data_IF_758885192455
#
_entry.id   IF_758885192455
#
_cell.length_a   1.000
_cell.length_b   1.000
_cell.length_c   1.000
_cell.angle_alpha   90.00
_cell.angle_beta   90.00
_cell.angle_gamma   90.00
#
_symmetry.space_group_name_H-M   'P 1'
#
loop_
_entity.id
_entity.type
_entity.pdbx_description
1 polymer ?
#
# COMPACT_ATOMS: atom_id res chain seq x y z
N UNK A 1 -19.16 15.65 -7.83
CA UNK A 1 -18.31 16.42 -7.96
C UNK A 1 -17.05 16.83 -7.12
N UNK A 2 -17.67 16.61 -5.81
CA UNK A 2 -16.34 16.64 -4.85
C UNK A 2 -15.18 16.43 -4.83
N UNK A 3 -15.45 14.70 -4.65
CA UNK A 3 -14.37 13.83 -4.54
C UNK A 3 -13.18 13.37 -6.28
N UNK A 4 -14.08 14.18 -7.22
CA UNK A 4 -13.03 14.32 -8.75
C UNK A 4 -12.23 15.67 -8.64
N UNK A 5 -12.40 16.63 -7.86
CA UNK A 5 -11.71 17.79 -7.88
C UNK A 5 -10.83 17.77 -6.32
N UNK A 6 -11.20 16.71 -5.72
CA UNK A 6 -10.61 16.42 -4.22
C UNK A 6 -9.36 15.08 -4.83
N UNK A 7 -9.79 14.52 -5.98
CA UNK A 7 -8.42 13.46 -6.21
C UNK A 7 -7.82 14.26 -7.27
N UNK A 8 -7.54 15.26 -8.03
CA UNK A 8 -7.11 15.99 -9.21
C UNK A 8 -6.44 17.14 -7.77
N UNK A 9 -6.88 17.35 -6.72
CA UNK A 9 -5.93 17.92 -5.79
C UNK A 9 -5.17 17.05 -5.46
N UNK A 10 -4.83 15.91 -4.73
CA UNK A 10 -4.19 14.74 -4.17
C UNK A 10 -3.33 14.76 -5.86
N UNK A 11 -3.77 14.15 -6.82
CA UNK A 11 -3.10 13.83 -7.74
C UNK A 11 -2.30 15.01 -7.92
N UNK A 12 -2.30 16.22 -8.02
CA UNK A 12 -1.18 17.29 -8.50
C UNK A 12 -0.40 17.09 -7.62
N UNK A 13 -0.18 17.17 -6.40
CA UNK A 13 0.52 17.18 -5.55
C UNK A 13 1.78 15.81 -5.13
N UNK A 14 1.20 15.03 -5.44
CA UNK A 14 2.14 13.78 -4.84
C UNK A 14 2.41 12.68 -6.66
N UNK A 15 1.71 13.08 -7.66
CA UNK A 15 1.90 12.03 -9.04
C UNK A 15 3.27 12.03 -9.39
N UNK A 16 4.16 13.24 -9.13
CA UNK A 16 5.58 12.57 -9.59
C UNK A 16 6.09 11.63 -8.46
N UNK A 17 6.45 12.80 -7.44
CA UNK A 17 7.14 11.62 -6.36
C UNK A 17 6.13 9.76 -6.69
N UNK A 18 5.26 9.98 -6.55
CA UNK A 18 4.54 8.31 -6.67
C UNK A 18 4.98 7.79 -7.68
N UNK A 19 5.02 8.29 -8.79
CA UNK A 19 4.96 7.92 -10.28
C UNK A 19 6.76 7.51 -9.79
N UNK A 20 7.73 8.06 -9.51
CA UNK A 20 8.88 7.82 -9.53
C UNK A 20 9.09 6.49 -8.88
N UNK A 21 8.36 6.55 -7.37
CA UNK A 21 8.08 5.63 -6.34
C UNK A 21 7.68 3.97 -7.10
N UNK A 22 6.79 4.29 -8.03
CA UNK A 22 5.75 2.93 -9.17
C UNK A 22 7.06 2.47 -9.97
N UNK A 23 7.51 3.38 -10.69
CA UNK A 23 8.41 3.06 -11.58
C UNK A 23 9.78 2.01 -11.10
N UNK A 24 10.47 2.62 -10.15
CA UNK A 24 11.43 2.57 -8.88
C UNK A 24 11.19 1.02 -8.88
N UNK A 25 9.73 0.93 -7.64
CA UNK A 25 9.20 -0.49 -7.26
C UNK A 25 9.03 -1.37 -8.30
N UNK A 26 8.63 -1.63 -9.45
CA UNK A 26 8.34 -2.01 -10.63
C UNK A 26 9.25 -2.27 -11.13
N UNK A 27 10.38 -1.94 -11.17
CA UNK A 27 12.06 -2.44 -12.20
C UNK A 27 12.20 -3.01 -11.08
N UNK A 28 12.57 -2.49 -9.75
CA UNK A 28 13.03 -3.67 -8.65
C UNK A 28 12.37 -4.77 -8.89
N UNK A 29 11.17 -4.75 -8.78
CA UNK A 29 10.79 -6.03 -8.81
C UNK A 29 10.72 -7.40 -9.41
N UNK A 30 10.37 -6.92 -11.04
CA UNK A 30 10.87 -7.39 -11.97
C UNK A 30 12.35 -7.47 -11.82
N UNK A 31 13.62 -6.85 -11.72
CA UNK A 31 14.91 -7.31 -11.54
C UNK A 31 14.87 -8.51 -11.18
N UNK A 32 14.00 -8.13 -9.81
CA UNK A 32 14.72 -9.60 -8.61
C UNK A 32 13.90 -10.51 -8.86
N UNK A 33 12.53 -10.40 -9.45
CA UNK A 33 11.92 -11.90 -10.43
C UNK A 33 12.80 -12.32 -11.13
N UNK A 34 13.06 -12.07 -12.18
CA UNK A 34 13.74 -12.16 -12.93
C UNK A 34 15.58 -12.92 -12.64
N UNK A 35 15.78 -12.80 -11.93
CA UNK A 35 17.11 -13.42 -10.97
C UNK A 35 16.77 -14.66 -10.08
N UNK A 36 15.83 -14.65 -9.31
CA UNK A 36 15.45 -15.34 -9.12
C UNK A 36 14.86 -16.69 -9.74
N UNK A 37 14.46 -16.23 -10.98
CA UNK A 37 13.90 -17.22 -11.92
C UNK A 37 15.31 -17.54 -12.55
N UNK A 38 16.20 -16.70 -12.65
CA UNK A 38 17.63 -17.55 -13.89
C UNK A 38 18.03 -18.95 -12.52
N UNK A 39 18.44 -18.20 -11.48
CA UNK A 39 18.82 -18.84 -10.39
C UNK A 39 18.21 -20.15 -10.17
N UNK A 40 16.74 -20.41 -10.38
CA UNK A 40 15.86 -21.80 -9.93
C UNK A 40 16.24 -22.35 -10.87
N UNK A 41 16.40 -22.09 -12.04
CA UNK A 41 16.44 -23.06 -13.54
C UNK A 41 18.01 -23.12 -14.03
N UNK A 42 18.89 -23.13 -12.75
CA UNK A 42 20.24 -23.35 -13.24
C UNK A 42 20.40 -24.61 -12.57
N UNK A 43 20.87 -25.76 -13.15
CA UNK A 43 20.64 -27.19 -13.27
C UNK A 43 21.62 -27.71 -11.79
N UNK A 44 22.55 -26.76 -11.33
CA UNK A 44 23.45 -27.15 -10.09
C UNK A 44 22.67 -27.21 -8.58
N UNK A 45 21.29 -26.85 -8.63
CA UNK A 45 20.58 -26.56 -8.09
C UNK A 45 20.60 -25.17 -7.29
N UNK A 46 19.76 -25.21 -6.50
CA UNK A 46 19.75 -23.82 -5.64
C UNK A 46 20.61 -23.01 -4.84
N UNK A 47 21.35 -22.79 -6.13
CA UNK A 47 22.21 -21.74 -5.58
C UNK A 47 22.34 -20.27 -4.35
N UNK A 48 23.26 -20.39 -3.76
CA UNK A 48 23.15 -18.63 -2.77
C UNK A 48 22.36 -17.83 -3.17
N UNK A 49 22.55 -18.06 -4.29
CA UNK A 49 21.66 -15.94 -5.18
C UNK A 49 20.29 -16.51 -4.62
N UNK A 50 19.72 -17.54 -4.66
CA UNK A 50 18.19 -17.68 -4.38
C UNK A 50 17.75 -17.01 -3.25
N UNK A 51 18.69 -17.59 -2.47
CA UNK A 51 18.19 -16.99 -0.87
C UNK A 51 18.63 -15.12 -1.18
N UNK A 52 19.58 -15.05 -1.27
CA UNK A 52 20.15 -13.14 -1.53
C UNK A 52 18.78 -12.68 -2.03
N UNK A 53 18.58 -13.04 -3.27
CA UNK A 53 17.81 -12.04 -4.25
C UNK A 53 15.88 -12.63 -3.95
N UNK A 54 15.64 -13.64 -2.88
CA UNK A 54 14.38 -13.66 -2.16
C UNK A 54 14.46 -12.51 -0.67
N UNK A 55 15.75 -13.15 -0.20
CA UNK A 55 15.40 -11.89 1.09
C UNK A 55 15.58 -10.04 0.45
N UNK A 56 16.29 -10.03 -0.34
CA UNK A 56 16.00 -8.69 -1.27
C UNK A 56 14.41 -8.21 -1.91
N UNK A 57 14.14 -9.47 -2.50
CA UNK A 57 12.14 -9.26 -2.69
C UNK A 57 11.71 -9.19 -1.38
N UNK A 58 11.59 -9.62 -0.39
CA UNK A 58 11.06 -9.51 0.73
C UNK A 58 11.02 -8.16 1.04
N UNK A 59 12.08 -7.47 1.32
CA UNK A 59 12.90 -6.05 1.77
C UNK A 59 12.13 -5.52 0.80
N UNK A 60 12.15 -5.50 -0.49
CA UNK A 60 11.37 -4.73 -1.63
C UNK A 60 10.08 -4.47 -1.19
N UNK A 61 9.38 -5.76 -0.91
CA UNK A 61 8.49 -5.75 -0.80
C UNK A 61 7.49 -5.10 0.37
N UNK A 62 8.03 -5.15 1.47
CA UNK A 62 8.35 -4.18 2.83
C UNK A 62 8.17 -2.40 2.48
N UNK A 63 9.26 -2.51 2.08
CA UNK A 63 9.82 -0.79 1.50
C UNK A 63 9.00 -0.27 0.95
N UNK A 64 8.81 -0.15 -0.15
CA UNK A 64 7.73 0.25 -1.51
C UNK A 64 6.62 0.37 -0.96
N UNK A 65 5.72 -0.56 -0.35
CA UNK A 65 4.46 -0.55 0.26
C UNK A 65 4.36 0.95 0.85
N UNK A 66 4.76 0.91 2.12
CA UNK A 66 5.09 1.89 2.86
C UNK A 66 5.09 2.96 2.29
N UNK A 67 6.29 3.43 1.39
CA UNK A 67 7.01 4.87 0.84
C UNK A 67 5.07 4.81 -0.25
N UNK A 68 5.34 3.91 -0.43
CA UNK A 68 3.59 4.69 -1.92
C UNK A 68 2.68 4.78 -0.77
N UNK A 69 2.48 4.07 -0.04
CA UNK A 69 1.10 4.20 1.24
C UNK A 69 1.08 5.42 1.77
N UNK A 70 2.72 6.14 2.72
CA UNK A 70 2.76 6.85 3.40
C UNK A 70 3.05 8.23 2.37
N UNK A 71 3.18 8.03 1.21
CA UNK A 71 3.62 9.65 0.23
C UNK A 71 1.76 9.62 0.09
N UNK A 72 0.84 8.45 -0.35
CA UNK A 72 -0.89 9.11 -0.74
C UNK A 72 -1.23 9.91 0.37
N UNK A 73 -0.78 9.14 1.72
CA UNK A 73 -1.69 9.60 2.78
C UNK A 73 -1.68 11.28 3.14
N UNK A 74 0.54 11.17 2.97
CA UNK A 74 0.49 12.89 2.79
C UNK A 74 -0.92 13.84 1.84
N UNK A 75 -0.39 13.47 0.51
CA UNK A 75 -1.54 13.95 -0.07
C UNK A 75 -2.89 14.26 0.43
N UNK A 76 -3.06 13.32 1.18
CA UNK A 76 -5.09 13.47 1.59
C UNK A 76 -4.74 14.16 3.17
N UNK A 77 -3.89 14.22 3.70
CA UNK A 77 -3.88 14.85 5.24
C UNK A 77 -3.29 16.62 5.01
N UNK A 78 -2.77 17.16 3.93
CA UNK A 78 -2.26 18.17 3.50
C UNK A 78 -3.92 19.52 3.71
N UNK A 79 -5.06 19.26 3.65
CA UNK A 79 -5.94 20.05 4.14
C UNK A 79 -6.02 20.41 5.07
N UNK A 80 -5.41 20.06 6.18
CA UNK A 80 -5.48 19.77 7.77
C UNK A 80 -4.07 20.29 8.48
N UNK A 81 -2.97 20.09 7.59
CA UNK A 81 -1.67 20.67 8.17
C UNK A 81 -0.56 20.52 6.90
N UNK A 82 0.08 22.13 7.12
CA UNK A 82 1.44 22.23 6.16
C UNK A 82 2.66 21.77 6.29
N UNK A 83 2.25 20.67 6.67
CA UNK A 83 3.48 20.30 6.73
C UNK A 83 4.38 19.63 5.16
N UNK A 84 5.70 19.85 5.32
CA UNK A 84 6.81 19.51 4.25
C UNK A 84 6.71 18.10 3.85
N UNK A 85 6.91 17.26 2.67
CA UNK A 85 6.57 15.97 2.39
C UNK A 85 7.62 15.57 3.28
N UNK A 86 9.13 16.21 3.51
CA UNK A 86 10.19 15.66 4.32
C UNK A 86 9.89 15.30 6.19
N UNK A 87 8.85 16.45 6.48
CA UNK A 87 8.65 16.44 7.95
C UNK A 87 7.65 15.63 8.16
N UNK A 88 6.65 15.41 7.46
CA UNK A 88 5.64 13.96 7.08
C UNK A 88 6.19 13.08 7.64
N UNK A 89 7.43 12.49 6.45
CA UNK A 89 8.12 10.97 6.42
C UNK A 89 8.95 11.46 8.16
N UNK A 90 9.85 12.21 8.48
CA UNK A 90 10.21 12.01 9.88
C UNK A 90 9.46 12.03 10.68
N UNK A 91 8.04 12.78 11.01
CA UNK A 91 7.24 11.87 12.00
C UNK A 91 6.81 10.85 11.92
N UNK A 92 6.05 10.21 10.35
CA UNK A 92 5.12 9.13 10.61
C UNK A 92 5.63 7.71 10.21
N UNK A 93 6.93 7.86 9.29
CA UNK A 93 7.71 6.43 8.45
C UNK A 93 8.26 5.43 9.36
N UNK A 94 8.87 6.19 10.51
CA UNK A 94 9.11 5.02 11.31
C UNK A 94 7.57 4.16 12.30
N UNK A 95 6.90 5.15 12.56
CA UNK A 95 5.67 4.30 13.20
C UNK A 95 4.87 3.17 12.42
N UNK A 96 4.91 4.29 11.06
CA UNK A 96 4.09 2.91 10.28
C UNK A 96 4.69 1.86 9.96
N UNK A 97 6.16 1.83 9.90
CA UNK A 97 6.83 0.58 9.64
C UNK A 97 6.51 -0.58 10.92
N UNK A 98 7.12 0.44 12.00
CA UNK A 98 6.88 -0.43 13.15
C UNK A 98 5.51 -1.42 13.59
N UNK A 99 4.07 -0.32 12.97
CA UNK A 99 2.89 -1.11 12.67
C UNK A 99 2.69 -2.06 11.59
N UNK A 100 3.19 -1.63 10.32
CA UNK A 100 3.47 -2.44 9.24
C UNK A 100 4.24 -3.81 10.00
N UNK A 101 4.83 -4.06 10.44
CA UNK A 101 6.02 -5.08 10.85
C UNK A 101 5.17 -5.91 11.94
N UNK A 102 4.10 -5.36 13.13
CA UNK A 102 3.38 -5.80 13.78
C UNK A 102 2.29 -6.48 12.85
N UNK A 103 2.09 -6.18 12.47
CA UNK A 103 0.31 -6.58 11.18
C UNK A 103 1.00 -7.52 10.60
N UNK A 104 2.24 -7.37 9.96
CA UNK A 104 2.82 -8.29 9.59
C UNK A 104 2.49 -9.90 9.92
N UNK A 105 3.43 -9.92 11.45
CA UNK A 105 3.82 -10.61 12.49
C UNK A 105 2.29 -11.49 12.79
N UNK A 106 1.42 -10.34 13.20
CA UNK A 106 0.37 -11.17 13.72
C UNK A 106 -0.32 -12.07 12.30
N UNK A 107 -0.42 -11.37 11.22
CA UNK A 107 -0.97 -11.76 9.97
C UNK A 107 -0.73 -13.15 9.55
N UNK A 108 0.90 -13.52 9.68
CA UNK A 108 1.62 -14.66 9.34
C UNK A 108 1.41 -15.99 10.19
N UNK A 109 1.00 -15.42 11.98
CA UNK A 109 0.78 -15.98 12.84
C UNK A 109 -0.64 -16.72 12.50
N UNK A 110 -1.92 -16.42 12.33
CA UNK A 110 -3.19 -16.05 11.97
C UNK A 110 -2.87 -17.17 10.58
N UNK A 111 -2.02 -16.72 9.48
CA UNK A 111 -2.03 -17.45 8.46
C UNK A 111 -1.70 -19.36 8.42
N UNK A 112 -0.50 -19.25 9.51
CA UNK A 112 0.16 -20.00 9.50
C UNK A 112 -0.47 -21.39 9.98
N UNK A 113 -1.35 -20.79 11.80
CA UNK A 113 -2.69 -21.30 12.16
C UNK A 113 -3.83 -21.73 11.03
N UNK A 114 -4.32 -21.30 10.17
CA UNK A 114 -5.57 -21.43 9.34
C UNK A 114 -5.25 -19.93 8.37
N UNK A 115 -5.36 -20.56 6.83
CA UNK A 115 -5.34 -19.69 6.14
C UNK A 115 -6.67 -18.80 5.91
N UNK A 116 -7.78 -18.92 6.10
CA UNK A 116 -8.94 -18.34 5.98
C UNK A 116 -8.72 -16.65 7.00
N UNK A 117 -8.35 -17.42 8.67
CA UNK A 117 -8.47 -16.08 9.60
C UNK A 117 -7.45 -15.67 9.34
N UNK A 118 -6.04 -16.15 8.66
CA UNK A 118 -5.17 -14.93 8.33
C UNK A 118 -5.25 -14.39 7.12
N UNK A 119 -5.90 -14.24 5.76
CA UNK A 119 -6.97 -13.66 5.06
C UNK A 119 -7.70 -12.11 5.63
N UNK A 120 -8.76 -12.69 6.39
CA UNK A 120 -9.14 -12.16 7.67
C UNK A 120 -8.36 -10.83 8.53
N UNK A 121 -7.61 -11.52 9.39
CA UNK A 121 -6.47 -10.74 9.66
C UNK A 121 -5.89 -9.42 8.56
N UNK A 122 -5.34 -9.62 7.68
CA UNK A 122 -4.55 -9.31 6.92
C UNK A 122 -5.60 -8.15 6.22
N UNK A 123 -7.30 -8.11 5.98
CA UNK A 123 -8.05 -7.42 5.58
C UNK A 123 -8.50 -6.19 6.56
N UNK A 124 -8.44 -7.06 7.90
CA UNK A 124 -8.74 -5.89 9.17
C UNK A 124 -7.44 -5.03 9.19
N UNK A 125 -6.33 -4.92 8.71
CA UNK A 125 -5.39 -4.81 9.13
C UNK A 125 -5.02 -3.46 8.17
N UNK A 126 -5.39 -3.63 7.01
CA UNK A 126 -5.35 -2.90 5.63
C UNK A 126 -5.66 -1.16 5.88
N UNK A 127 -6.11 -0.69 7.24
CA UNK A 127 -6.36 0.63 7.78
C UNK A 127 -5.21 1.01 8.48
N UNK A 128 -4.16 0.30 8.96
CA UNK A 128 -3.26 0.64 10.07
C UNK A 128 -2.54 1.97 9.64
N UNK A 129 -1.58 2.21 8.62
CA UNK A 129 -1.46 3.48 8.19
C UNK A 129 -2.27 4.85 8.11
N UNK A 130 -3.70 4.74 7.46
CA UNK A 130 -4.61 5.64 7.90
C UNK A 130 -4.59 6.09 9.65
N UNK A 131 -5.05 4.78 10.33
CA UNK A 131 -4.93 5.33 11.41
C UNK A 131 -3.79 6.36 12.09
N UNK A 132 -2.26 5.34 12.19
CA UNK A 132 -0.87 6.13 12.28
C UNK A 132 -0.97 7.14 11.76
N UNK A 133 -1.25 7.49 10.61
CA UNK A 133 -1.20 8.92 10.03
C UNK A 133 -2.25 9.66 10.49
N UNK A 134 -3.34 9.39 10.91
CA UNK A 134 -4.86 10.38 11.15
C UNK A 134 -5.77 10.15 12.36
N UNK A 135 -5.09 9.58 13.29
CA UNK A 135 -5.80 9.50 14.62
C UNK A 135 -5.24 9.94 15.24
N UNK A 136 -5.49 11.15 16.07
CA UNK A 136 -5.48 12.08 16.93
C UNK A 136 -4.77 10.98 18.91
N UNK A 137 -6.00 9.88 18.65
CA UNK A 137 -6.34 9.68 19.56
C UNK A 137 -5.20 8.38 19.87
N UNK A 138 -4.58 7.92 18.63
CA UNK A 138 -3.34 7.16 18.79
C UNK A 138 -1.95 8.10 18.16
N UNK A 139 -2.05 9.52 18.33
CA UNK A 139 -0.73 10.28 18.63
C UNK A 139 -0.67 10.38 20.30
N UNK A 140 -2.03 10.56 20.87
CA UNK A 140 -2.32 10.60 22.36
C UNK A 140 -2.05 9.26 23.26
N UNK A 141 -1.55 8.13 22.81
CA UNK A 141 -1.63 6.32 23.00
C UNK A 141 -2.33 6.45 23.50
N UNK A 142 -3.49 6.80 23.11
CA UNK A 142 -5.16 6.28 24.10
C UNK A 142 -6.02 5.09 23.45
N UNK A 143 -5.43 5.03 21.91
CA UNK A 143 -5.43 3.29 21.53
C UNK A 143 -4.68 2.92 20.30
N UNK A 144 -4.67 1.47 20.14
CA UNK A 144 -3.82 0.35 19.52
C UNK A 144 -4.05 0.34 18.59
N UNK A 145 -3.21 0.71 17.31
CA UNK A 145 -3.37 0.76 15.95
C UNK A 145 -4.08 -0.29 15.07
N UNK A 146 -3.55 -1.44 15.26
CA UNK A 146 -4.30 -2.78 15.06
C UNK A 146 -5.64 -2.97 15.44
N UNK A 147 -6.05 -2.19 16.86
CA UNK A 147 -7.51 -2.75 17.49
C UNK A 147 -8.61 -1.54 16.46
N UNK A 148 -8.09 -0.09 16.49
CA UNK A 148 -8.53 0.93 15.68
C UNK A 148 -8.50 0.60 14.51
N UNK A 149 -7.71 -0.57 13.63
CA UNK A 149 -8.37 -0.84 12.02
C UNK A 149 -9.04 -1.91 12.19
N UNK A 150 -8.98 -2.77 12.91
CA UNK A 150 -9.80 -3.79 13.29
C UNK A 150 -11.58 -3.13 13.11
N UNK A 151 -11.36 -2.17 14.38
CA UNK A 151 -13.03 -1.41 14.59
C UNK A 151 -13.23 -0.79 13.40
N UNK A 152 -13.12 0.10 12.43
CA UNK A 152 -13.18 0.66 11.39
C UNK A 152 -13.31 -0.28 10.29
N UNK A 153 -13.00 -0.97 10.11
CA UNK A 153 -12.91 -2.68 9.35
C UNK A 153 -13.97 -3.10 9.64
N UNK A 154 -14.36 -3.92 10.47
CA UNK A 154 -15.60 -4.83 10.81
C UNK A 154 -17.00 -3.73 10.85
N UNK A 155 -17.13 -2.69 11.25
CA UNK A 155 -17.99 -1.87 10.68
C UNK A 155 -18.24 -1.59 9.42
N UNK A 156 -17.52 -1.50 8.38
CA UNK A 156 -17.27 -1.03 6.87
C UNK A 156 -17.21 -2.39 6.01
N UNK A 157 -17.18 -3.31 6.29
CA UNK A 157 -16.40 -4.55 5.86
C UNK A 157 -16.22 -4.94 4.39
N UNK A 158 -18.04 -4.88 4.48
CA UNK A 158 -18.11 -4.91 2.88
C UNK A 158 -17.89 -3.49 1.93
N UNK A 159 -17.94 -2.34 2.26
CA UNK A 159 -16.86 -1.43 1.71
C UNK A 159 -15.80 -1.32 1.09
N UNK A 160 -14.60 -1.69 2.10
CA UNK A 160 -13.61 -2.23 2.13
C UNK A 160 -12.91 -3.51 1.62
N UNK A 161 -13.87 -4.37 1.70
CA UNK A 161 -13.46 -5.71 0.99
C UNK A 161 -13.61 -5.53 -0.53
N UNK A 162 -15.03 -4.57 -0.63
CA UNK A 162 -15.15 -3.82 -2.18
C UNK A 162 -14.26 -3.45 -2.61
N UNK A 163 -13.78 -2.58 -2.10
CA UNK A 163 -12.62 -1.39 -2.69
C UNK A 163 -10.82 -2.50 -2.93
N UNK A 164 -11.05 -3.38 -1.95
CA UNK A 164 -9.71 -4.32 -1.84
C UNK A 164 -10.07 -5.04 -3.16
N UNK A 165 -10.86 -5.45 -3.30
CA UNK A 165 -11.37 -6.99 -4.16
C UNK A 165 -10.96 -6.10 -5.75
N UNK A 166 -11.61 -5.01 -5.91
CA UNK A 166 -11.18 -4.21 -7.75
C UNK A 166 -10.09 -3.89 -7.79
N UNK A 167 -9.59 -3.35 -7.02
CA UNK A 167 -8.40 -1.91 -7.26
C UNK A 167 -6.84 -3.09 -6.87
N UNK A 168 -7.17 -3.97 -5.95
CA UNK A 168 -5.71 -4.92 -5.63
C UNK A 168 -5.74 -6.66 -6.05
N UNK A 169 -7.30 -6.80 -6.57
CA UNK A 169 -6.99 -8.28 -7.50
C UNK A 169 -7.78 -7.77 -8.80
N UNK A 170 -9.00 -7.34 -8.92
CA UNK A 170 -9.68 -7.27 -10.13
C UNK A 170 -8.66 -6.47 -10.99
N UNK A 171 -9.18 -5.47 -11.29
CA UNK A 171 -8.25 -4.72 -12.49
C UNK A 171 -6.84 -4.83 -12.18
N UNK A 172 -5.81 -5.08 -11.24
CA UNK A 172 -4.57 -5.77 -11.72
C UNK A 172 -4.16 -7.07 -11.84
N UNK A 173 -5.54 -8.24 -12.02
CA UNK A 173 -5.61 -9.46 -12.82
C UNK A 173 -5.98 -9.12 -14.52
N UNK A 174 -6.95 -8.07 -14.70
CA UNK A 174 -6.85 -7.37 -15.77
C UNK A 174 -5.47 -7.09 -16.95
N UNK A 175 -4.92 -5.86 -15.94
CA UNK A 175 -3.99 -5.52 -16.26
C UNK A 175 -2.81 -6.35 -16.70
N UNK A 176 -2.78 -7.14 -16.11
CA UNK A 176 -1.37 -8.50 -16.12
C UNK A 176 -2.15 -9.07 -17.43
N UNK A 177 -3.27 -9.72 -17.45
CA UNK A 177 -3.63 -10.84 -18.39
C UNK A 177 -3.65 -10.19 -19.94
N UNK A 178 -4.18 -8.85 -20.12
CA UNK A 178 -3.80 -8.00 -21.51
C UNK A 178 -2.96 -7.34 -21.50
N UNK A 179 -1.61 -6.65 -20.42
CA UNK A 179 -0.46 -6.05 -21.14
C UNK A 179 1.08 -6.90 -20.03
N UNK A 180 0.60 -8.20 -19.86
CA UNK A 180 2.30 -8.40 -19.43
C UNK A 180 3.09 -8.15 -20.13
N UNK A 181 3.11 -7.81 -21.48
CA UNK A 181 4.28 -7.94 -22.45
C UNK A 181 4.81 -6.53 -22.52
N UNK A 182 3.97 -5.84 -22.00
CA UNK A 182 4.08 -4.32 -21.90
C UNK A 182 5.07 -3.67 -20.50
N UNK A 183 4.97 -4.36 -19.36
CA UNK A 183 5.49 -4.04 -18.35
C UNK A 183 6.78 -3.88 -18.21
N UNK A 184 7.86 -4.35 -19.13
CA UNK A 184 9.34 -4.33 -19.36
C UNK A 184 9.90 -3.23 -19.45
N UNK A 185 10.62 -1.93 -18.96
CA UNK A 185 10.91 -1.03 -19.15
C UNK A 185 11.44 -1.28 -20.81
N UNK A 186 12.60 -1.57 -20.60
CA UNK A 186 13.38 -2.31 -21.20
C UNK A 186 13.10 -3.31 -22.67
N UNK A 187 12.00 -3.48 -22.91
CA UNK A 187 11.86 -3.63 -24.43
C UNK A 187 10.24 -2.72 -24.60
N UNK A 188 9.71 -2.29 -24.01
CA UNK A 188 8.30 -1.21 -24.01
C UNK A 188 8.12 -0.15 -23.68
N UNK A 189 9.14 0.93 -23.63
CA UNK A 189 9.25 1.93 -22.34
C UNK A 189 8.29 2.96 -22.50
N UNK A 190 7.58 2.88 -23.54
CA UNK A 190 6.20 3.72 -23.55
C UNK A 190 5.09 3.47 -23.03
N UNK A 191 5.16 1.90 -23.20
CA UNK A 191 3.82 1.43 -22.69
C UNK A 191 4.19 1.33 -21.34
N UNK A 192 5.18 0.74 -20.64
CA UNK A 192 5.33 0.82 -19.22
C UNK A 192 5.31 1.61 -18.55
N UNK A 193 5.92 2.89 -18.90
CA UNK A 193 5.49 3.86 -18.00
C UNK A 193 3.98 4.46 -18.48
N UNK A 194 3.14 4.11 -19.50
CA UNK A 194 1.98 4.48 -19.10
C UNK A 194 1.31 3.93 -18.42
N UNK A 195 1.94 2.09 -18.65
CA UNK A 195 1.06 1.74 -17.51
C UNK A 195 1.13 1.59 -15.87
N UNK A 196 2.49 2.64 -15.85
CA UNK A 196 3.04 2.89 -14.51
C UNK A 196 2.14 4.02 -13.80
N UNK A 197 1.79 4.91 -15.19
CA UNK A 197 0.68 6.64 -14.49
C UNK A 197 -0.65 5.36 -14.46
N UNK A 198 -0.92 4.64 -14.93
CA UNK A 198 -2.28 4.11 -14.47
C UNK A 198 -2.68 3.54 -13.47
N UNK A 199 -1.07 2.48 -12.79
CA UNK A 199 -1.15 2.39 -11.91
C UNK A 199 -1.17 3.03 -10.46
N UNK A 200 -0.36 4.33 -10.17
CA UNK A 200 0.14 5.38 -9.62
C UNK A 200 -1.49 5.85 -9.58
N UNK A 201 -2.34 6.48 -10.51
CA UNK A 201 -3.63 6.99 -10.53
C UNK A 201 -4.67 5.47 -9.94
N UNK A 202 -4.78 4.71 -10.21
CA UNK A 202 -5.87 3.64 -9.44
C UNK A 202 -5.24 3.38 -7.96
N UNK A 203 -3.70 3.96 -8.06
CA UNK A 203 -3.57 3.60 -6.22
C UNK A 203 -3.79 4.85 -5.25
N UNK A 204 -3.88 5.91 -5.90
CA UNK A 204 -4.38 7.54 -5.46
C UNK A 204 -5.95 7.07 -4.88
N UNK A 205 -6.59 6.51 -6.11
CA UNK A 205 -8.02 6.11 -6.20
C UNK A 205 -8.29 5.32 -5.25
N UNK A 206 -7.95 4.30 -4.94
CA UNK A 206 -7.93 2.96 -4.26
C UNK A 206 -7.82 3.65 -2.80
N UNK A 207 -6.76 3.91 -2.52
CA UNK A 207 -6.28 5.09 -1.23
C UNK A 207 -7.60 5.96 -0.73
N UNK A 208 -7.51 7.03 -1.84
CA UNK A 208 -8.82 8.02 -1.09
C UNK A 208 -10.22 7.08 -1.36
N UNK A 209 -10.62 6.26 -1.76
CA UNK A 209 -11.82 5.93 -1.50
C UNK A 209 -11.60 5.01 -0.07
N UNK A 210 -10.68 4.65 0.23
CA UNK A 210 -10.31 3.63 2.34
C UNK A 210 -10.33 4.90 2.75
N UNK A 211 -9.36 5.97 2.61
CA UNK A 211 -9.16 6.86 3.55
C UNK A 211 -10.72 7.54 3.96
N UNK A 212 -11.85 7.46 2.74
CA UNK A 212 -12.81 8.19 2.88
C UNK A 212 -13.54 7.52 3.57
N UNK A 213 -13.82 6.57 3.55
CA UNK A 213 -13.86 5.38 4.94
C UNK A 213 -14.22 5.63 5.94
N UNK A 214 -12.70 5.68 6.06
CA UNK A 214 -11.67 5.89 7.71
C UNK A 214 -11.88 6.89 7.93
N UNK A 215 -12.15 8.19 7.50
CA UNK A 215 -13.12 9.62 7.59
C UNK A 215 -14.44 9.78 8.08
N UNK A 216 -15.02 9.09 7.36
CA UNK A 216 -16.15 9.14 7.72
C UNK A 216 -16.78 8.35 9.07
N UNK A 217 -15.75 7.40 9.78
CA UNK A 217 -16.45 6.60 10.88
C UNK A 217 -15.45 7.61 11.95
N UNK A 218 -14.34 8.21 11.62
CA UNK A 218 -13.58 9.06 12.92
C UNK A 218 -14.56 10.86 13.07
N UNK A 219 -15.16 11.10 12.15
CA UNK A 219 -15.97 12.16 12.60
C UNK A 219 -17.23 12.00 13.28
N UNK A 220 -17.48 10.38 12.93
CA UNK A 220 -18.91 10.10 13.68
C UNK A 220 -18.17 10.03 14.91
N UNK A 221 -17.37 9.82 15.65
CA UNK A 221 -16.46 9.36 17.10
C UNK A 221 -16.49 10.74 16.98
N UNK A 222 -15.68 11.51 16.75
CA UNK A 222 -15.65 12.67 17.64
C UNK A 222 -16.72 13.52 17.36
N UNK A 223 -17.69 13.98 16.51
CA UNK A 223 -19.27 14.76 16.65
C UNK A 223 -20.19 13.83 18.03
N UNK A 224 -19.71 12.63 18.35
CA UNK A 224 -20.29 12.30 19.98
C UNK A 224 -19.80 12.39 20.82
N UNK A 225 -18.55 13.05 21.01
CA UNK A 225 -18.49 12.95 22.45
C UNK A 225 -18.10 14.52 22.77
#
# INVERSE_FOLDING_TARGET
MKFFTENLKVFKKVAFPLFILVVLSTNIDQFLNIKVEDALRDPLGAAPQVYWFGFLSVISSIIFPILLMTTTLYAMQVSRFVESLNDFYGKYINQIFIETLRTWGKTLMWSLLFIVPGIWKYLEYSLVPMVVTSSTRYDEGKIDALKASSYVFRRHWFKIIGILILFHLFIPLILASVFDSYRLLWKTPVASLLLNLLDTYLLIISTQLLFNVFQDEVRRHDSHV
#
